data_IF_359074307686
#
_entry.id   IF_359074307686
#
_cell.length_a   1.000
_cell.length_b   1.000
_cell.length_c   1.000
_cell.angle_alpha   90.00
_cell.angle_beta   90.00
_cell.angle_gamma   90.00
#
_symmetry.space_group_name_H-M   'P 1'
#
loop_
_entity.id
_entity.type
_entity.pdbx_description
1 polymer ?
#
# COMPACT_ATOMS: atom_id res chain seq x y z
N UNK A 1 68.12 -34.72 -8.22
CA UNK A 1 67.21 -34.85 -7.01
C UNK A 1 66.51 -34.38 -6.90
N UNK A 2 65.23 -34.42 -7.14
CA UNK A 2 64.18 -34.83 -6.01
C UNK A 2 63.45 -33.59 -5.23
N UNK A 3 62.60 -33.49 -5.35
CA UNK A 3 61.50 -33.16 -4.79
C UNK A 3 60.23 -32.26 -4.95
N UNK A 4 58.89 -33.21 -4.96
CA UNK A 4 57.84 -32.53 -5.30
C UNK A 4 56.94 -32.02 -4.32
N UNK A 5 56.35 -30.50 -4.44
CA UNK A 5 54.77 -30.87 -3.91
C UNK A 5 54.22 -29.74 -4.07
N UNK A 6 52.85 -31.29 -4.25
CA UNK A 6 51.29 -30.47 -3.97
C UNK A 6 51.10 -29.54 -3.89
N UNK A 7 50.39 -29.43 -5.00
CA UNK A 7 48.44 -29.35 -5.11
C UNK A 7 47.59 -28.04 -3.88
N UNK A 8 46.95 -27.22 -4.00
CA UNK A 8 45.65 -27.29 -3.80
C UNK A 8 44.35 -26.53 -5.20
N UNK A 9 43.91 -27.22 -5.25
CA UNK A 9 42.76 -26.87 -6.32
C UNK A 9 41.71 -26.21 -5.65
N UNK A 10 41.09 -24.52 -5.89
CA UNK A 10 40.42 -23.45 -5.14
C UNK A 10 38.79 -24.37 -5.99
N UNK A 11 38.04 -25.01 -5.91
CA UNK A 11 37.16 -25.01 -6.61
C UNK A 11 36.15 -24.07 -5.68
N UNK A 12 36.00 -22.73 -6.41
CA UNK A 12 35.09 -21.60 -5.84
C UNK A 12 33.15 -21.86 -6.27
N UNK A 13 32.56 -22.06 -4.94
CA UNK A 13 31.36 -21.86 -4.89
C UNK A 13 30.92 -20.51 -5.48
N UNK A 14 30.64 -20.46 -6.79
CA UNK A 14 29.73 -19.36 -7.03
C UNK A 14 28.26 -19.24 -6.25
N UNK A 15 28.01 -17.94 -5.04
CA UNK A 15 26.78 -17.73 -4.46
C UNK A 15 25.97 -17.02 -5.19
N UNK A 16 24.84 -18.26 -5.50
CA UNK A 16 23.83 -17.27 -6.91
C UNK A 16 22.70 -16.00 -6.11
N UNK A 17 23.11 -14.92 -5.82
CA UNK A 17 22.44 -14.04 -4.91
C UNK A 17 20.70 -14.00 -5.42
N UNK A 18 20.18 -15.39 -4.74
CA UNK A 18 18.59 -15.23 -5.45
C UNK A 18 17.90 -13.57 -4.85
N UNK A 19 17.83 -12.89 -6.05
CA UNK A 19 17.00 -11.79 -5.59
C UNK A 19 15.67 -12.90 -6.23
N UNK A 20 14.70 -13.21 -4.73
CA UNK A 20 13.27 -13.58 -5.14
C UNK A 20 12.09 -12.34 -5.75
N UNK A 21 11.71 -13.31 -6.47
CA UNK A 21 10.75 -12.30 -7.15
C UNK A 21 9.60 -11.18 -6.02
N UNK A 22 9.57 -9.92 -5.89
CA UNK A 22 8.55 -9.05 -4.92
C UNK A 22 6.94 -9.93 -6.00
N UNK A 23 6.65 -10.43 -4.48
CA UNK A 23 5.42 -10.76 -5.07
C UNK A 23 4.45 -9.88 -4.53
N UNK A 24 3.68 -9.56 -5.49
CA UNK A 24 2.21 -8.55 -5.62
C UNK A 24 1.12 -9.61 -5.04
N UNK A 25 0.77 -9.63 -3.86
CA UNK A 25 -0.40 -10.36 -3.57
C UNK A 25 -2.01 -9.46 -4.59
N UNK A 26 -2.01 -10.40 -5.41
CA UNK A 26 -3.33 -10.22 -6.38
C UNK A 26 -4.57 -10.29 -5.46
N UNK A 27 -5.11 -9.05 -5.58
CA UNK A 27 -6.30 -8.77 -4.62
C UNK A 27 -7.65 -8.69 -5.65
N UNK A 28 -8.30 -9.83 -5.41
CA UNK A 28 -9.54 -10.26 -6.19
C UNK A 28 -10.98 -8.70 -6.37
N UNK A 29 -10.71 -8.45 -7.36
CA UNK A 29 -12.06 -7.45 -8.30
C UNK A 29 -13.32 -8.43 -9.15
N UNK A 30 -14.40 -7.74 -8.49
CA UNK A 30 -15.48 -8.22 -9.45
C UNK A 30 -16.29 -6.95 -9.47
N UNK A 31 -17.11 -7.16 -10.32
CA UNK A 31 -18.14 -6.79 -11.05
C UNK A 31 -18.88 -6.79 -12.27
N UNK A 32 -19.49 -6.33 -13.34
CA UNK A 32 -20.01 -6.16 -14.28
C UNK A 32 -18.71 -5.86 -15.15
N UNK A 33 -19.35 -6.86 -16.76
CA UNK A 33 -17.77 -6.16 -17.32
C UNK A 33 -17.12 -4.56 -17.99
N UNK A 34 -18.52 -4.43 -18.02
CA UNK A 34 -18.20 -2.91 -18.31
C UNK A 34 -17.76 -1.79 -17.16
N UNK A 35 -18.35 -2.06 -16.14
CA UNK A 35 -17.20 -1.80 -14.39
C UNK A 35 -15.99 -1.52 -14.45
N UNK A 36 -15.99 -2.90 -14.79
CA UNK A 36 -14.51 -3.63 -14.72
C UNK A 36 -13.65 -2.82 -15.69
N UNK A 37 -14.28 -2.90 -16.90
CA UNK A 37 -13.30 -2.08 -17.98
C UNK A 37 -12.90 -0.69 -18.28
N UNK A 38 -14.06 -0.05 -17.02
CA UNK A 38 -13.62 1.20 -16.90
C UNK A 38 -12.37 1.65 -15.61
N UNK A 39 -12.10 0.49 -14.99
CA UNK A 39 -11.24 0.61 -13.86
C UNK A 39 -9.68 0.53 -14.82
N UNK A 40 -9.75 -0.66 -15.57
CA UNK A 40 -8.37 -0.81 -16.12
C UNK A 40 -7.75 -0.08 -16.59
N UNK A 41 -6.46 -0.32 -16.30
CA UNK A 41 -5.14 0.81 -16.04
C UNK A 41 -4.44 1.09 -14.66
N UNK A 42 -3.57 2.02 -15.07
CA UNK A 42 -3.01 2.69 -13.75
C UNK A 42 -3.65 3.66 -13.17
N UNK A 43 -3.43 3.72 -11.90
CA UNK A 43 -4.01 4.90 -11.04
C UNK A 43 -3.30 5.01 -9.73
N UNK A 44 -3.07 6.49 -9.17
CA UNK A 44 -2.23 6.83 -8.47
C UNK A 44 -3.10 8.20 -7.63
N UNK A 45 -3.02 8.33 -6.97
CA UNK A 45 -3.46 9.57 -5.73
C UNK A 45 -3.25 9.56 -4.30
N UNK A 46 -3.86 10.20 -3.64
CA UNK A 46 -4.00 10.72 -2.05
C UNK A 46 -4.96 10.33 -2.05
N UNK A 47 -5.23 10.14 -0.32
CA UNK A 47 -5.94 10.38 0.63
C UNK A 47 -5.46 11.45 1.87
N UNK A 48 -6.69 12.02 2.25
CA UNK A 48 -6.51 12.75 3.47
C UNK A 48 -7.71 12.58 4.74
N UNK A 49 -7.23 11.89 6.07
CA UNK A 49 -8.11 12.04 7.00
C UNK A 49 -8.96 13.36 8.06
N UNK A 50 -9.64 12.86 7.99
CA UNK A 50 -10.66 14.59 8.60
C UNK A 50 -10.64 15.01 9.58
N UNK A 51 -9.67 13.75 10.56
CA UNK A 51 -9.21 14.07 11.81
C UNK A 51 -8.47 15.83 11.88
N UNK A 52 -8.14 16.55 12.86
CA UNK A 52 -6.94 17.28 13.08
C UNK A 52 -5.57 17.10 13.15
N UNK A 53 -5.54 15.57 13.20
CA UNK A 53 -4.08 15.04 12.96
C UNK A 53 -3.67 14.59 11.94
N UNK A 54 -4.64 15.07 11.09
CA UNK A 54 -3.95 15.16 9.53
C UNK A 54 -3.18 14.21 8.64
N UNK A 55 -3.23 12.99 9.19
CA UNK A 55 -2.85 11.73 8.02
C UNK A 55 -3.27 11.59 6.81
N UNK A 56 -2.26 11.59 5.78
CA UNK A 56 -2.54 11.52 4.64
C UNK A 56 -1.73 10.18 4.11
N UNK A 57 -1.79 10.11 2.41
CA UNK A 57 -0.66 9.20 2.19
C UNK A 57 -1.49 8.67 0.87
N UNK A 58 -0.68 7.53 0.38
CA UNK A 58 -0.74 7.90 -1.54
C UNK A 58 -1.18 6.57 -1.48
N UNK A 59 -2.10 6.28 -2.94
CA UNK A 59 -2.43 5.16 -3.44
C UNK A 59 -1.94 4.98 -4.60
N UNK A 60 -1.68 4.20 -4.91
CA UNK A 60 -1.66 3.31 -6.09
C UNK A 60 -1.94 2.17 -6.43
N UNK A 61 -2.71 1.57 -7.50
CA UNK A 61 -2.97 0.13 -7.99
C UNK A 61 -3.16 0.35 -9.41
N UNK A 62 -3.49 -0.81 -10.07
CA UNK A 62 -3.52 -1.20 -11.40
C UNK A 62 -4.16 -2.42 -11.74
N UNK A 63 -4.89 -2.39 -12.92
CA UNK A 63 -6.04 -3.41 -13.34
C UNK A 63 -5.54 -4.10 -14.82
N UNK A 64 -5.08 -5.24 -14.84
CA UNK A 64 -5.12 -5.26 -16.37
C UNK A 64 -6.40 -5.57 -16.98
N UNK A 65 -6.20 -5.48 -18.40
CA UNK A 65 -7.44 -6.02 -19.19
C UNK A 65 -8.07 -7.79 -19.38
N UNK A 66 -9.31 -7.81 -18.79
CA UNK A 66 -9.57 -9.46 -18.94
C UNK A 66 -9.50 -9.90 -17.60
N UNK A 67 -8.97 -9.24 -16.64
CA UNK A 67 -8.47 -9.99 -15.29
C UNK A 67 -9.47 -9.64 -14.05
N UNK A 68 -9.31 -10.42 -13.34
CA UNK A 68 -10.22 -10.27 -12.10
C UNK A 68 -9.62 -10.36 -11.09
N UNK A 69 -8.86 -9.70 -11.04
CA UNK A 69 -7.21 -9.35 -9.91
C UNK A 69 -6.72 -8.16 -10.06
N UNK A 70 -6.66 -7.28 -9.01
CA UNK A 70 -5.68 -5.87 -9.16
C UNK A 70 -4.43 -5.85 -8.44
N UNK A 71 -3.49 -5.02 -8.88
CA UNK A 71 -2.52 -4.84 -7.79
C UNK A 71 -1.93 -3.60 -7.33
N UNK A 72 -1.67 -3.52 -6.28
CA UNK A 72 -2.10 -2.05 -5.30
C UNK A 72 -1.40 -1.97 -4.11
N UNK A 73 -0.91 -0.89 -3.97
CA UNK A 73 -0.27 -0.42 -2.56
C UNK A 73 -1.04 0.99 -1.98
N UNK A 74 -1.60 0.94 -0.92
CA UNK A 74 -1.73 2.42 0.08
C UNK A 74 -0.97 2.81 0.83
N UNK A 75 -0.10 3.16 0.59
CA UNK A 75 0.77 3.81 1.73
C UNK A 75 0.57 4.35 2.45
N UNK A 76 0.22 4.17 3.59
CA UNK A 76 -0.23 5.26 4.55
C UNK A 76 1.13 6.19 5.37
N UNK A 77 0.99 7.88 5.08
CA UNK A 77 2.06 8.67 5.59
C UNK A 77 1.85 9.04 6.89
N UNK A 78 1.77 8.87 7.98
CA UNK A 78 1.49 9.09 9.64
C UNK A 78 1.35 11.24 9.43
N UNK A 79 0.84 11.30 9.70
CA UNK A 79 0.67 12.90 9.62
C UNK A 79 1.78 13.29 11.19
N UNK A 80 2.44 14.09 10.04
CA UNK A 80 3.92 14.54 11.72
C UNK A 80 2.71 15.34 12.79
N UNK A 81 2.99 15.66 14.04
CA UNK A 81 3.21 16.47 14.76
C UNK A 81 3.42 16.02 15.83
N UNK A 82 4.70 14.85 16.17
CA UNK A 82 5.18 14.51 17.37
C UNK A 82 6.81 15.44 16.87
N UNK A 83 7.02 16.28 16.19
CA UNK A 83 8.34 16.85 16.17
C UNK A 83 7.63 18.07 16.18
N UNK A 84 7.34 19.21 16.87
CA UNK A 84 7.48 20.79 16.81
C UNK A 84 8.43 20.96 15.77
N UNK A 85 8.52 22.86 14.76
CA UNK A 85 9.18 23.59 13.99
C UNK A 85 10.79 23.08 14.36
N UNK A 86 11.14 22.44 15.46
CA UNK A 86 13.27 22.77 15.64
C UNK A 86 13.31 21.51 16.15
N UNK A 87 14.55 21.53 15.34
CA UNK A 87 15.95 20.45 15.60
C UNK A 87 15.60 19.23 14.74
N UNK A 88 16.24 19.02 13.60
CA UNK A 88 16.19 17.82 12.71
C UNK A 88 16.99 16.54 13.67
N UNK A 89 17.14 15.70 14.15
CA UNK A 89 17.38 14.61 15.21
C UNK A 89 19.29 14.38 14.35
N UNK A 90 20.17 14.25 15.18
CA UNK A 90 21.25 13.85 14.94
C UNK A 90 21.36 12.54 14.24
N UNK A 91 22.39 12.08 13.18
CA UNK A 91 22.50 10.99 12.25
C UNK A 91 22.88 9.90 13.06
N UNK A 92 21.78 9.36 13.86
CA UNK A 92 22.50 7.75 14.30
C UNK A 92 21.26 7.76 14.41
N UNK A 93 21.02 6.32 13.76
CA UNK A 93 19.39 5.67 14.00
C UNK A 93 17.93 5.96 13.89
N UNK A 94 17.71 6.26 13.03
CA UNK A 94 16.34 6.85 12.99
C UNK A 94 15.72 5.32 13.75
N UNK A 95 15.04 5.43 14.89
CA UNK A 95 14.37 4.62 15.41
C UNK A 95 12.81 4.21 14.43
N UNK A 96 12.89 3.00 13.85
CA UNK A 96 11.63 2.76 13.59
C UNK A 96 10.48 3.03 14.48
N UNK A 97 9.98 4.45 14.49
CA UNK A 97 9.27 4.67 15.58
C UNK A 97 7.61 5.08 14.48
N UNK A 98 6.69 5.06 15.68
CA UNK A 98 5.36 5.29 15.07
C UNK A 98 5.63 6.04 13.97
N UNK A 99 5.32 6.10 12.97
CA UNK A 99 5.82 6.83 12.47
C UNK A 99 6.63 6.35 10.19
N UNK A 100 6.80 5.06 10.29
CA UNK A 100 7.38 4.47 9.17
C UNK A 100 5.87 4.48 8.11
N UNK A 101 6.39 4.86 6.83
CA UNK A 101 5.16 4.02 5.96
C UNK A 101 4.84 2.77 6.16
N UNK A 102 3.53 2.30 5.94
CA UNK A 102 3.05 0.96 6.46
C UNK A 102 2.15 1.23 4.85
N UNK A 103 2.85 -0.45 4.02
CA UNK A 103 1.77 -0.87 3.03
C UNK A 103 0.71 -1.31 3.38
N UNK A 104 -0.83 -0.83 3.11
CA UNK A 104 -2.06 -1.40 3.72
C UNK A 104 -2.51 -2.63 2.58
N UNK A 105 -2.70 -3.82 2.56
CA UNK A 105 -2.98 -4.48 1.09
C UNK A 105 -4.46 -4.66 1.36
N UNK A 106 -5.54 -4.57 0.02
CA UNK A 106 -6.63 -4.41 -0.35
C UNK A 106 -7.43 -5.97 -0.32
N UNK A 107 -8.06 -6.07 0.26
CA UNK A 107 -8.84 -7.56 0.69
C UNK A 107 -9.80 -7.91 -0.56
N UNK A 108 -10.62 -6.89 -1.28
CA UNK A 108 -11.15 -7.15 -2.21
C UNK A 108 -11.88 -5.40 -2.72
N UNK A 109 -12.43 -5.93 -4.08
CA UNK A 109 -12.93 -4.62 -5.13
C UNK A 109 -14.12 -4.95 -5.49
N UNK A 110 -14.95 -4.48 -5.32
CA UNK A 110 -16.56 -4.10 -6.16
C UNK A 110 -17.24 -3.69 -7.30
N UNK A 111 -17.18 -3.54 -8.28
CA UNK A 111 -17.64 -2.39 -9.13
C UNK A 111 -18.86 -2.61 -9.78
N UNK A 112 -19.64 -1.63 -9.41
CA UNK A 112 -20.87 -1.32 -10.07
C UNK A 112 -21.96 -0.21 -10.32
N UNK A 113 -22.15 -0.12 -11.31
CA UNK A 113 -22.36 1.31 -11.51
C UNK A 113 -21.83 2.69 -11.26
N UNK A 114 -20.59 2.26 -11.50
CA UNK A 114 -19.67 3.38 -11.90
C UNK A 114 -19.21 3.59 -10.25
N UNK A 115 -19.67 3.04 -9.36
CA UNK A 115 -19.28 2.56 -7.85
C UNK A 115 -18.10 1.80 -7.50
N UNK A 116 -16.77 2.42 -7.18
CA UNK A 116 -16.06 1.18 -6.48
C UNK A 116 -16.17 1.22 -5.13
N UNK A 117 -16.16 0.20 -4.54
CA UNK A 117 -16.42 -0.02 -2.84
C UNK A 117 -15.24 -1.33 -2.69
N UNK A 118 -14.53 -0.97 -1.28
CA UNK A 118 -13.92 -2.31 -0.78
C UNK A 118 -13.30 -2.19 0.25
N UNK A 119 -12.45 -3.48 0.92
CA UNK A 119 -12.14 -3.03 2.22
C UNK A 119 -10.05 -3.55 2.34
N UNK A 120 -9.40 -2.68 3.22
CA UNK A 120 -8.30 -2.96 3.61
C UNK A 120 -8.40 -4.26 4.21
N UNK A 121 -7.12 -5.33 4.45
CA UNK A 121 -7.07 -6.25 5.43
C UNK A 121 -6.86 -5.57 6.60
N UNK A 122 -7.26 -6.05 8.10
CA UNK A 122 -7.24 -5.15 8.88
C UNK A 122 -5.82 -5.14 9.49
N UNK A 123 -5.39 -4.05 10.00
CA UNK A 123 -4.00 -3.01 10.42
C UNK A 123 -3.63 -2.90 11.58
N UNK A 124 -3.11 -2.71 12.52
CA UNK A 124 -2.74 -2.17 13.69
C UNK A 124 -2.54 -0.83 13.40
N UNK A 125 -2.95 0.50 13.91
CA UNK A 125 -2.76 1.93 13.75
C UNK A 125 -1.86 2.10 14.77
N UNK A 126 -0.73 2.82 14.81
CA UNK A 126 0.42 3.06 15.28
C UNK A 126 0.56 4.18 16.06
N UNK A 127 -0.58 4.66 15.88
CA UNK A 127 -1.36 5.99 17.29
C UNK A 127 -1.57 5.34 18.36
N UNK A 128 -2.89 4.32 18.27
CA UNK A 128 -3.48 3.62 19.30
C UNK A 128 -3.01 2.28 19.52
N UNK A 129 -2.51 1.95 19.20
CA UNK A 129 -1.81 0.47 18.89
C UNK A 129 -3.32 -0.34 18.92
N UNK A 130 -4.06 -0.29 18.01
CA UNK A 130 -5.15 -0.84 18.14
C UNK A 130 -5.62 -1.25 16.58
N UNK A 131 -5.92 -2.34 16.94
CA UNK A 131 -6.81 -3.34 15.54
C UNK A 131 -7.86 -2.57 14.73
N UNK A 132 -7.63 -1.91 13.22
CA UNK A 132 -8.49 -1.24 12.89
C UNK A 132 -8.72 -2.08 11.46
N UNK A 133 -10.37 -1.99 10.90
CA UNK A 133 -10.79 -2.22 9.51
C UNK A 133 -11.68 -0.95 8.80
N UNK A 134 -11.03 -1.01 7.74
CA UNK A 134 -10.97 0.49 6.92
C UNK A 134 -11.82 -0.06 5.32
N UNK A 135 -13.29 0.74 5.29
CA UNK A 135 -13.74 0.24 4.31
C UNK A 135 -13.64 1.39 3.22
N UNK A 136 -13.89 1.68 2.09
CA UNK A 136 -14.10 2.56 1.07
C UNK A 136 -15.04 2.71 -0.02
N UNK A 137 -14.71 3.17 -0.25
CA UNK A 137 -16.25 3.82 -1.66
C UNK A 137 -15.56 4.86 -2.42
N UNK A 138 -15.68 4.42 -3.71
CA UNK A 138 -15.47 5.89 -5.02
C UNK A 138 -16.40 6.15 -5.99
N UNK A 139 -16.38 6.94 -6.69
CA UNK A 139 -17.25 7.00 -8.07
C UNK A 139 -16.30 7.35 -9.42
N UNK A 140 -16.61 6.48 -9.94
CA UNK A 140 -15.53 6.28 -11.29
C UNK A 140 -16.06 7.81 -12.56
N UNK A 141 -15.13 8.38 -12.79
CA UNK A 141 -15.69 9.94 -13.22
C UNK A 141 -14.66 9.74 -15.00
N UNK A 142 -14.61 9.31 -15.52
CA UNK A 142 -13.72 8.91 -16.58
C UNK A 142 -12.34 9.00 -16.41
N UNK A 143 -10.95 9.20 -15.91
CA UNK A 143 -9.96 8.99 -15.40
C UNK A 143 -9.46 9.63 -14.40
N UNK A 144 -10.64 10.02 -13.45
CA UNK A 144 -10.39 10.43 -12.23
C UNK A 144 -11.67 9.16 -11.24
N UNK A 145 -11.35 8.80 -9.76
CA UNK A 145 -11.96 7.91 -8.93
C UNK A 145 -11.45 8.82 -7.93
N UNK A 146 -13.13 9.22 -7.04
CA UNK A 146 -12.93 9.88 -6.13
C UNK A 146 -14.12 9.43 -4.95
N UNK A 147 -14.10 9.35 -3.11
CA UNK A 147 -14.69 9.10 -2.99
C UNK A 147 -14.23 9.37 -1.01
N UNK A 148 -14.78 8.17 -0.49
CA UNK A 148 -14.82 8.60 1.09
C UNK A 148 -13.96 7.41 2.02
N UNK A 149 -13.76 7.08 2.85
CA UNK A 149 -13.44 5.46 3.42
C UNK A 149 -13.96 6.01 5.12
N UNK A 150 -14.13 4.68 5.56
CA UNK A 150 -14.69 4.75 7.08
C UNK A 150 -13.27 3.79 7.82
N UNK A 151 -12.47 4.22 8.73
CA UNK A 151 -12.15 3.25 9.69
C UNK A 151 -12.85 3.15 11.02
N UNK A 152 -12.80 1.69 11.05
CA UNK A 152 -13.78 2.01 12.51
C UNK A 152 -12.38 0.68 13.19
N UNK A 153 -12.28 1.11 14.38
CA UNK A 153 -11.99 0.36 15.55
C UNK A 153 -12.39 -0.69 16.17
N UNK A 154 -12.19 -1.79 16.89
CA UNK A 154 -12.67 -2.62 17.67
C UNK A 154 -13.71 -2.29 19.09
N UNK A 155 -12.99 -0.81 19.80
CA UNK A 155 -13.77 -0.07 20.12
C UNK A 155 -14.76 0.49 20.35
N UNK A 156 -15.37 0.42 18.78
CA UNK A 156 -16.19 1.16 18.25
C UNK A 156 -16.24 2.74 17.82
N UNK A 157 -14.99 3.18 18.20
CA UNK A 157 -14.80 4.66 17.92
C UNK A 157 -14.63 4.37 16.10
N UNK A 158 -15.06 5.82 15.00
CA UNK A 158 -15.08 5.46 14.03
C UNK A 158 -14.52 6.82 13.50
N UNK A 159 -13.56 6.98 12.31
CA UNK A 159 -12.77 7.91 12.01
C UNK A 159 -13.05 7.71 10.21
N UNK A 160 -13.11 8.93 9.44
CA UNK A 160 -12.84 9.31 8.11
C UNK A 160 -12.04 10.01 7.33
N UNK A 161 -12.11 9.64 5.63
CA UNK A 161 -11.68 10.62 5.26
C UNK A 161 -11.85 11.02 3.46
N UNK A 162 -10.97 11.47 3.07
CA UNK A 162 -11.87 11.61 1.79
C UNK A 162 -10.09 10.89 0.83
N UNK A 163 -10.41 10.41 -0.64
CA UNK A 163 -9.60 9.70 -1.09
C UNK A 163 -9.93 10.24 -2.78
N UNK A 164 -8.32 10.31 -3.42
CA UNK A 164 -8.71 10.13 -5.06
C UNK A 164 -8.19 9.56 -5.86
N UNK A 165 -7.88 8.97 -6.73
CA UNK A 165 -7.19 8.76 -7.76
C UNK A 165 -7.03 9.22 -9.41
N UNK A 166 -6.14 9.59 -9.84
CA UNK A 166 -5.93 9.70 -11.44
C UNK A 166 -5.50 8.69 -12.05
N UNK A 167 -5.90 8.23 -13.36
CA UNK A 167 -5.31 7.26 -14.28
C UNK A 167 -4.26 7.93 -15.03
N UNK A 168 -3.26 6.64 -15.18
CA UNK A 168 -1.99 7.08 -15.79
C UNK A 168 -2.35 7.45 -17.52
N UNK A 169 -1.45 7.89 -18.10
CA UNK A 169 -1.45 7.92 -19.54
C UNK A 169 -0.42 6.84 -19.79
#
# INVERSE_FOLDING_TARGET
MKTSSRSRALAGLLALAACGPVTWNPVPVSGPAADLAALVGEWSGDYVTDSATGRTGQIWFRLEAGRDSAYGDVVMIPGTNRWGPTAPPPAQELPIGPGAPQVLTIRFVRSAGGTVTGRLDPYTDPFCDCTVRTSFTGRIEGDVVQGSFTIREERGATRGGRWSARRGN
#
